data_IF_260248133637
#
_entry.id   IF_260248133637
#
_cell.length_a   1.000
_cell.length_b   1.000
_cell.length_c   1.000
_cell.angle_alpha   90.00
_cell.angle_beta   90.00
_cell.angle_gamma   90.00
#
_symmetry.space_group_name_H-M   'P 1'
#
loop_
_entity.id
_entity.type
_entity.pdbx_description
1 polymer ?
#
# COMPACT_ATOMS: atom_id res chain seq x y z
N UNK A 1 -30.22 -1.83 2.71
CA UNK A 1 -28.67 -1.98 2.09
C UNK A 1 -27.35 -0.77 2.82
N UNK A 2 -26.28 -1.28 3.00
CA UNK A 2 -25.50 -0.91 3.18
C UNK A 2 -24.53 -0.74 2.25
N UNK A 3 -24.05 0.86 1.85
CA UNK A 3 -22.97 1.09 0.80
C UNK A 3 -21.95 1.83 1.21
N UNK A 4 -21.04 0.45 1.28
CA UNK A 4 -19.31 0.79 1.31
C UNK A 4 -18.94 1.81 -0.05
N UNK A 5 -18.88 3.13 0.14
CA UNK A 5 -18.38 3.95 -1.16
C UNK A 5 -16.20 3.83 -1.33
N UNK A 6 -15.87 2.94 -0.48
CA UNK A 6 -14.22 2.69 -0.39
C UNK A 6 -14.38 1.15 -1.46
N UNK A 7 -15.00 0.65 -1.41
CA UNK A 7 -15.33 -1.08 -1.54
C UNK A 7 -14.14 -1.25 -2.65
N UNK A 8 -13.94 -0.70 -3.87
CA UNK A 8 -13.00 -0.60 -5.01
C UNK A 8 -12.46 0.40 -5.35
N UNK A 9 -11.73 1.20 -4.05
CA UNK A 9 -10.84 1.90 -4.30
C UNK A 9 -9.60 1.91 -3.45
N UNK A 10 -8.46 2.18 -3.99
CA UNK A 10 -7.31 1.81 -3.18
C UNK A 10 -6.96 2.78 -1.85
N UNK A 11 -6.27 3.37 -1.09
CA UNK A 11 -5.85 3.60 -0.44
C UNK A 11 -5.50 5.00 -0.95
N UNK A 12 -4.69 5.33 -1.93
CA UNK A 12 -4.32 6.57 -2.28
C UNK A 12 -5.48 7.30 -2.97
N UNK A 13 -6.42 6.09 -3.78
CA UNK A 13 -7.62 6.81 -4.05
C UNK A 13 -8.75 7.69 -3.38
N UNK A 14 -8.62 6.73 -1.64
CA UNK A 14 -9.40 7.18 -0.54
C UNK A 14 -8.84 8.47 -0.29
N UNK A 15 -7.74 8.72 -0.49
CA UNK A 15 -6.96 9.57 0.33
C UNK A 15 -7.57 11.07 -0.78
N UNK A 16 -7.64 10.81 -1.83
CA UNK A 16 -7.53 11.60 -3.22
C UNK A 16 -9.26 12.04 -3.01
N UNK A 17 -9.75 11.17 -2.65
CA UNK A 17 -11.80 11.47 -3.32
C UNK A 17 -12.38 11.78 -1.92
N UNK A 18 -11.61 11.92 -0.26
CA UNK A 18 -12.17 12.33 0.45
C UNK A 18 -12.45 13.75 0.56
N UNK A 19 -13.76 13.77 1.14
CA UNK A 19 -14.67 14.87 0.95
C UNK A 19 -13.87 15.76 2.01
N UNK A 20 -13.42 16.09 2.87
CA UNK A 20 -13.32 16.65 4.03
C UNK A 20 -11.45 16.95 4.12
N UNK A 21 -10.78 17.28 2.85
CA UNK A 21 -9.27 17.26 3.02
C UNK A 21 -8.99 18.00 4.05
N UNK A 22 -9.64 18.73 4.37
CA UNK A 22 -9.15 19.52 5.87
C UNK A 22 -8.73 18.56 7.02
N UNK A 23 -9.94 18.46 7.28
CA UNK A 23 -9.99 17.32 8.35
C UNK A 23 -8.91 16.15 7.99
N UNK A 24 -8.98 15.47 6.76
CA UNK A 24 -7.72 14.14 6.70
C UNK A 24 -6.35 14.92 6.46
N UNK A 25 -5.93 16.02 6.27
CA UNK A 25 -4.83 16.40 6.08
C UNK A 25 -4.44 16.32 7.84
N UNK A 26 -5.30 16.96 8.74
CA UNK A 26 -5.23 16.90 9.90
C UNK A 26 -4.84 15.52 10.85
N UNK A 27 -5.99 14.95 10.35
CA UNK A 27 -5.95 13.38 11.35
C UNK A 27 -5.17 12.47 10.51
N UNK A 28 -4.72 12.48 9.46
CA UNK A 28 -4.48 10.96 8.72
C UNK A 28 -3.11 10.73 9.31
N UNK A 29 -2.21 11.66 10.12
CA UNK A 29 -0.84 11.24 10.75
C UNK A 29 -1.30 10.80 11.84
N UNK A 30 -2.25 11.12 12.61
CA UNK A 30 -2.55 10.69 13.70
C UNK A 30 -3.10 9.41 13.92
N UNK A 31 -3.73 8.70 12.55
CA UNK A 31 -4.41 7.31 12.47
C UNK A 31 -2.84 6.51 12.68
N UNK A 32 -3.77 4.89 12.36
CA UNK A 32 -2.49 4.12 12.88
C UNK A 32 -2.83 2.95 12.08
N UNK A 33 -1.78 2.45 11.09
CA UNK A 33 -1.68 1.63 10.04
C UNK A 33 -0.89 0.35 10.12
N UNK A 34 0.16 0.53 11.24
CA UNK A 34 1.02 -0.57 11.49
C UNK A 34 0.45 -1.92 12.12
N UNK A 35 1.17 -2.89 11.38
CA UNK A 35 0.60 -4.10 12.10
C UNK A 35 1.49 -4.86 13.33
N UNK A 36 2.52 -3.84 13.62
CA UNK A 36 3.20 -4.08 14.82
C UNK A 36 3.20 -2.67 15.68
N UNK A 37 2.69 -1.88 15.79
CA UNK A 37 2.40 -0.80 16.31
C UNK A 37 1.74 -1.12 18.28
N UNK A 38 1.44 -2.34 18.03
CA UNK A 38 0.72 -2.58 19.69
C UNK A 38 2.14 -3.05 20.36
N UNK A 39 3.42 -2.93 19.96
CA UNK A 39 4.64 -3.17 20.65
C UNK A 39 5.50 -2.57 21.34
N UNK A 40 5.28 -0.96 20.29
CA UNK A 40 6.25 0.05 20.48
C UNK A 40 5.52 1.55 20.30
N UNK A 41 4.31 1.50 20.13
CA UNK A 41 3.16 2.73 19.74
C UNK A 41 3.69 3.93 18.86
N UNK A 42 4.74 2.76 17.80
CA UNK A 42 5.10 4.76 17.12
C UNK A 42 4.74 3.16 15.33
N UNK A 43 4.38 3.96 14.69
CA UNK A 43 4.21 2.80 13.42
C UNK A 43 5.83 2.98 12.82
N UNK A 44 5.90 1.53 12.42
CA UNK A 44 7.09 0.88 11.74
C UNK A 44 7.42 1.45 10.94
N UNK A 45 6.89 1.88 9.75
CA UNK A 45 7.20 2.56 8.57
C UNK A 45 7.82 1.59 7.32
N UNK A 46 7.70 0.19 7.80
CA UNK A 46 8.57 -0.73 6.98
C UNK A 46 7.54 -1.72 6.99
N UNK A 47 6.47 -2.06 7.80
CA UNK A 47 5.59 -3.36 7.43
C UNK A 47 4.73 -2.96 6.00
N UNK A 48 4.28 -4.40 5.33
CA UNK A 48 3.23 -4.08 4.25
C UNK A 48 2.04 -3.07 4.50
N UNK A 49 1.18 -2.64 6.12
CA UNK A 49 0.18 -1.70 5.72
C UNK A 49 1.15 -0.39 6.28
N UNK A 50 2.39 -0.17 6.68
CA UNK A 50 2.79 1.03 6.53
C UNK A 50 3.60 1.34 5.20
N UNK A 51 3.44 0.37 3.98
CA UNK A 51 4.16 0.61 3.03
C UNK A 51 2.67 0.99 2.09
N UNK A 52 2.07 0.17 2.16
CA UNK A 52 0.95 0.61 1.31
C UNK A 52 0.22 2.48 2.06
N UNK A 53 0.08 2.45 2.81
CA UNK A 53 0.02 4.10 3.72
C UNK A 53 1.24 4.95 3.33
N UNK A 54 2.50 4.76 3.64
CA UNK A 54 3.21 6.04 2.50
C UNK A 54 3.13 5.78 1.29
N UNK A 55 2.54 4.68 0.15
CA UNK A 55 2.25 4.69 -0.76
C UNK A 55 1.17 5.76 -1.41
N UNK A 56 0.32 5.82 -0.27
CA UNK A 56 -1.06 6.36 -0.73
C UNK A 56 -1.33 7.93 -0.20
N UNK A 57 -0.08 8.27 0.80
CA UNK A 57 0.75 9.65 1.19
C UNK A 57 1.11 10.25 -0.22
N UNK A 58 1.89 9.50 -0.60
CA UNK A 58 2.85 9.60 -2.03
C UNK A 58 1.42 10.00 -3.07
N UNK A 59 0.83 8.83 -3.68
CA UNK A 59 -0.40 8.88 -4.34
C UNK A 59 -1.18 10.69 -4.33
N UNK A 60 -1.54 10.42 -3.29
CA UNK A 60 -2.14 11.66 -3.10
C UNK A 60 -1.39 13.57 -2.93
N UNK A 61 0.22 12.92 -2.99
CA UNK A 61 1.03 14.27 -3.13
C UNK A 61 0.76 15.07 -1.83
N UNK A 62 0.45 14.12 -0.51
CA UNK A 62 0.12 14.56 0.74
C UNK A 62 1.77 14.61 1.20
N UNK A 63 2.48 15.34 2.10
CA UNK A 63 3.35 15.41 2.64
C UNK A 63 3.23 14.59 3.94
N UNK A 64 4.02 13.08 4.39
CA UNK A 64 3.69 12.19 5.40
C UNK A 64 4.67 12.62 6.39
N UNK A 65 4.13 13.36 7.26
CA UNK A 65 5.12 13.67 8.56
C UNK A 65 4.41 12.58 9.85
N UNK A 66 3.99 11.50 9.58
CA UNK A 66 4.53 10.35 10.45
C UNK A 66 5.46 10.71 11.08
N UNK A 67 5.88 10.20 12.53
CA UNK A 67 6.98 9.43 13.05
C UNK A 67 7.29 8.43 12.92
N UNK A 68 7.92 8.03 11.88
CA UNK A 68 8.15 6.67 11.61
C UNK A 68 9.15 5.57 12.24
N UNK A 69 9.21 4.73 12.86
CA UNK A 69 10.66 3.71 13.67
C UNK A 69 11.89 3.80 12.48
N UNK A 70 11.24 3.51 11.20
CA UNK A 70 12.18 3.32 10.02
C UNK A 70 11.73 3.94 9.20
N UNK A 71 12.41 5.79 8.84
CA UNK A 71 11.76 6.54 7.93
C UNK A 71 12.76 6.12 6.83
N UNK A 72 13.91 5.76 7.09
CA UNK A 72 14.52 5.49 5.55
C UNK A 72 14.36 4.17 4.99
N UNK A 73 13.67 3.82 4.35
CA UNK A 73 13.69 2.69 3.38
C UNK A 73 15.12 2.19 3.08
N UNK A 74 16.10 2.71 2.64
CA UNK A 74 17.26 2.28 2.20
C UNK A 74 18.36 1.86 2.92
N UNK A 75 17.63 2.32 4.21
CA UNK A 75 18.61 1.86 5.24
C UNK A 75 18.15 0.24 5.89
N UNK A 76 16.39 0.43 5.95
CA UNK A 76 15.55 -0.64 6.21
C UNK A 76 16.05 -2.01 5.08
N UNK A 77 16.21 -1.94 3.95
CA UNK A 77 16.55 -2.58 2.70
C UNK A 77 18.04 -3.55 3.10
N UNK A 78 18.99 -2.74 3.69
CA UNK A 78 20.34 -3.38 4.01
C UNK A 78 20.83 -3.71 5.16
N UNK A 79 19.49 -3.60 6.50
CA UNK A 79 19.65 -4.67 7.24
C UNK A 79 18.49 -5.98 7.12
N UNK A 80 19.26 -7.22 7.41
CA UNK A 80 18.79 -8.55 7.08
C UNK A 80 17.65 -8.43 7.90
N UNK A 81 17.85 -8.23 9.61
CA UNK A 81 16.19 -8.38 10.55
C UNK A 81 15.42 -7.30 10.20
N UNK A 82 15.33 -6.30 9.83
CA UNK A 82 14.42 -5.06 9.17
C UNK A 82 13.55 -5.70 7.94
N UNK A 83 14.42 -6.24 6.73
CA UNK A 83 13.81 -5.83 5.48
C UNK A 83 13.21 -6.76 4.82
N UNK A 84 12.24 -7.66 5.39
CA UNK A 84 11.93 -8.92 5.12
C UNK A 84 10.19 -8.30 4.82
N UNK A 85 9.62 -7.53 5.26
CA UNK A 85 8.28 -7.38 4.40
C UNK A 85 8.78 -6.31 3.11
N UNK A 86 9.61 -5.15 3.12
CA UNK A 86 10.06 -4.41 2.05
C UNK A 86 10.05 -5.37 1.18
N UNK A 87 11.69 -6.16 1.03
CA UNK A 87 11.76 -7.03 0.33
C UNK A 87 10.57 -8.04 -0.18
N UNK A 88 9.61 -8.66 0.67
CA UNK A 88 8.48 -9.46 0.15
C UNK A 88 7.21 -8.37 -0.82
N UNK A 89 7.30 -6.99 -0.79
CA UNK A 89 6.94 -6.38 -1.56
C UNK A 89 7.05 -6.04 -2.57
N UNK A 90 8.82 -5.78 -2.94
CA UNK A 90 9.40 -5.60 -3.77
C UNK A 90 9.14 -7.17 -4.83
N UNK A 91 9.51 -8.14 -4.46
CA UNK A 91 9.18 -9.75 -4.97
C UNK A 91 8.07 -9.87 -5.45
N UNK A 92 6.62 -9.20 -4.46
CA UNK A 92 5.64 -9.04 -5.05
C UNK A 92 5.32 -8.47 -6.36
N UNK A 93 5.83 -7.13 -6.60
CA UNK A 93 5.49 -6.38 -7.70
C UNK A 93 6.31 -6.55 -8.86
N UNK A 94 7.67 -7.23 -8.44
CA UNK A 94 8.59 -8.05 -9.44
C UNK A 94 7.49 -9.13 -9.90
N UNK A 95 6.83 -9.70 -8.81
CA UNK A 95 6.42 -11.08 -9.51
C UNK A 95 5.11 -11.18 -10.56
N UNK A 96 4.14 -9.58 -9.72
CA UNK A 96 3.33 -9.26 -10.73
C UNK A 96 3.44 -8.33 -12.23
N UNK A 97 4.24 -7.78 -12.20
CA UNK A 97 5.18 -7.63 -13.43
C UNK A 97 5.34 -8.67 -15.00
N UNK A 98 5.75 -9.50 -14.06
CA UNK A 98 6.76 -10.75 -14.75
C UNK A 98 4.83 -11.70 -14.90
N UNK A 99 3.83 -11.50 -14.19
CA UNK A 99 3.10 -12.59 -14.38
C UNK A 99 2.63 -12.47 -15.99
N UNK A 100 2.27 -13.38 -16.42
CA UNK A 100 1.56 -13.53 -17.65
C UNK A 100 0.13 -13.34 -17.76
N UNK A 101 -0.86 -13.76 -16.70
CA UNK A 101 -1.88 -13.07 -16.26
C UNK A 101 -2.23 -12.67 -14.90
N UNK A 102 -2.39 -11.42 -14.85
CA UNK A 102 -2.48 -10.28 -13.39
C UNK A 102 -3.64 -10.73 -12.75
N UNK A 103 -4.70 -11.31 -13.44
CA UNK A 103 -5.88 -11.44 -12.82
C UNK A 103 -5.74 -12.88 -12.04
N UNK A 104 -4.93 -14.12 -12.95
CA UNK A 104 -4.51 -15.18 -12.24
C UNK A 104 -3.79 -14.71 -11.35
N UNK A 105 -2.63 -14.13 -11.46
CA UNK A 105 -1.76 -13.42 -10.03
C UNK A 105 -2.86 -13.11 -8.90
N UNK A 106 -4.00 -12.43 -8.74
CA UNK A 106 -4.54 -11.81 -8.01
C UNK A 106 -5.53 -12.96 -7.48
N UNK A 107 -6.34 -14.02 -8.51
CA UNK A 107 -6.68 -15.11 -7.58
C UNK A 107 -6.04 -15.89 -6.76
N UNK A 108 -4.50 -16.03 -6.77
CA UNK A 108 -3.71 -17.29 -6.16
C UNK A 108 -3.65 -17.12 -4.37
N UNK A 109 -4.46 -15.05 -4.39
CA UNK A 109 -4.70 -14.80 -3.13
C UNK A 109 -5.63 -15.47 -2.40
N UNK A 110 -6.91 -15.95 -2.80
CA UNK A 110 -7.68 -16.29 -2.53
C UNK A 110 -9.35 -16.46 -3.42
N UNK A 111 -10.16 -16.83 -3.01
CA UNK A 111 -11.53 -16.97 -3.97
C UNK A 111 -12.26 -15.48 -4.09
N UNK A 112 -12.55 -15.12 -5.72
CA UNK A 112 -12.98 -14.11 -6.17
C UNK A 112 -14.49 -13.92 -6.03
N UNK A 113 -15.23 -13.12 -5.93
CA UNK A 113 -16.86 -12.90 -6.37
C UNK A 113 -17.51 -13.85 -7.65
N UNK A 114 -18.48 -14.40 -7.66
CA UNK A 114 -18.70 -15.03 -9.10
C UNK A 114 -19.01 -13.98 -9.71
N UNK A 115 -19.67 -12.38 -9.05
CA UNK A 115 -20.55 -11.86 -10.27
C UNK A 115 -18.93 -11.40 -11.23
N UNK A 116 -18.76 -11.10 -12.42
CA UNK A 116 -18.08 -10.61 -13.24
C UNK A 116 -17.44 -9.41 -12.79
N UNK A 117 -18.24 -8.45 -12.64
CA UNK A 117 -18.25 -6.79 -12.63
C UNK A 117 -17.51 -6.34 -11.51
N UNK A 118 -17.87 -7.01 -10.33
CA UNK A 118 -17.32 -7.01 -8.88
C UNK A 118 -16.10 -7.87 -8.93
N UNK A 119 -15.80 -8.82 -9.47
CA UNK A 119 -14.57 -9.33 -9.22
C UNK A 119 -13.75 -8.48 -10.33
N UNK A 120 -14.35 -8.15 -11.36
CA UNK A 120 -12.95 -7.19 -11.99
C UNK A 120 -13.02 -6.34 -11.01
N UNK A 121 -13.56 -5.40 -10.71
CA UNK A 121 -13.13 -4.20 -10.11
C UNK A 121 -12.36 -4.79 -8.91
N UNK A 122 -12.33 -5.75 -8.10
CA UNK A 122 -11.50 -6.31 -7.04
C UNK A 122 -10.10 -6.20 -7.52
N UNK A 123 -9.96 -6.89 -8.72
CA UNK A 123 -8.65 -6.96 -9.30
C UNK A 123 -8.38 -6.03 -9.74
N UNK A 124 -9.05 -4.88 -10.69
CA UNK A 124 -8.66 -3.69 -10.84
C UNK A 124 -7.98 -3.06 -9.66
N UNK A 125 -8.50 -2.87 -7.84
CA UNK A 125 -8.50 -2.23 -7.54
C UNK A 125 -7.11 -2.81 -6.76
N UNK A 126 -6.65 -3.95 -7.02
CA UNK A 126 -5.31 -4.37 -6.20
C UNK A 126 -4.16 -3.94 -7.23
N UNK A 127 -4.52 -4.17 -8.62
CA UNK A 127 -3.47 -3.89 -9.52
C UNK A 127 -3.50 -2.36 -9.29
N UNK A 128 -4.33 -1.50 -9.09
CA UNK A 128 -3.88 0.13 -9.01
C UNK A 128 -3.25 0.17 -7.74
N UNK A 129 -3.67 -0.31 -6.71
CA UNK A 129 -2.91 -0.48 -5.29
C UNK A 129 -1.36 -1.00 -5.19
N UNK A 130 -1.27 -1.98 -5.70
CA UNK A 130 -0.24 -2.49 -6.01
C UNK A 130 0.81 -1.09 -7.24
N UNK A 131 0.34 -0.53 -8.17
CA UNK A 131 1.26 0.46 -8.82
C UNK A 131 1.52 1.57 -7.69
N UNK A 132 0.48 1.63 -6.47
CA UNK A 132 0.73 3.10 -6.28
C UNK A 132 1.91 2.90 -5.25
N UNK A 133 2.01 1.37 -4.58
CA UNK A 133 3.55 0.80 -3.69
C UNK A 133 4.78 0.65 -4.70
N UNK A 134 4.87 0.10 -5.88
CA UNK A 134 5.46 0.08 -6.82
C UNK A 134 6.04 1.89 -6.93
N UNK A 135 5.15 2.68 -7.06
CA UNK A 135 5.70 3.98 -7.87
C UNK A 135 6.28 5.01 -6.51
N UNK A 136 5.66 4.62 -5.49
CA UNK A 136 6.34 4.74 -3.98
C UNK A 136 7.61 4.60 -3.62
N UNK A 137 7.73 3.47 -4.00
CA UNK A 137 9.18 3.07 -4.01
C UNK A 137 10.47 3.17 -4.69
N UNK A 138 9.89 3.45 -6.21
CA UNK A 138 10.53 3.78 -6.98
C UNK A 138 11.12 5.34 -6.39
N UNK A 139 10.00 6.37 -5.68
CA UNK A 139 10.43 7.62 -5.68
C UNK A 139 11.18 7.76 -4.36
N UNK A 140 11.95 6.09 -3.57
CA UNK A 140 12.40 6.01 -2.91
C UNK A 140 14.17 5.53 -2.85
N UNK A 141 14.29 5.18 -4.58
CA UNK A 141 15.11 4.50 -5.43
C UNK A 141 15.25 3.13 -4.95
N UNK A 142 14.23 2.74 -4.82
CA UNK A 142 14.62 0.72 -4.22
C UNK A 142 14.25 0.46 -5.67
N UNK A 143 14.92 -0.04 -6.30
CA UNK A 143 14.78 -0.64 -7.36
C UNK A 143 13.52 -2.21 -7.34
N UNK A 144 12.41 -1.56 -8.10
CA UNK A 144 11.38 -2.69 -8.05
C UNK A 144 11.40 -3.41 -9.39
N UNK A 145 12.35 -3.26 -10.22
CA UNK A 145 11.71 -3.44 -11.93
C UNK A 145 12.50 -4.86 -11.58
N UNK A 146 12.19 -5.21 -12.96
CA UNK A 146 13.24 -6.70 -13.66
C UNK A 146 14.22 -6.35 -14.58
#
# INVERSE_FOLDING_TARGET
KLLNPYQFKTKGEMIVDCQNQTLLKKAAVDTVSCGKWKRSGTQCGRCVPCLIRRASFNTATYNDTTPYQFPILNDVIKNPNNRDDLMSMIVAIQSLENASNKNIWVARSGSLPLEKTERQSIIDTVLRGMGEVKNYLQTQNLDVTV
#
